data_IF_398302351885
#
_entry.id   IF_398302351885
#
_cell.length_a   1.000
_cell.length_b   1.000
_cell.length_c   1.000
_cell.angle_alpha   90.00
_cell.angle_beta   90.00
_cell.angle_gamma   90.00
#
_symmetry.space_group_name_H-M   'P 1'
#
loop_
_entity.id
_entity.type
_entity.pdbx_description
1 polymer ?
#
# COMPACT_ATOMS: atom_id res chain seq x y z
N UNK A 1 -6.62 -0.60 4.84
CA UNK A 1 -6.02 0.65 6.09
C UNK A 1 -4.99 -0.05 7.55
N UNK A 2 -4.23 0.75 7.74
CA UNK A 2 -3.42 -0.02 9.11
C UNK A 2 -3.43 1.78 9.91
N UNK A 3 -3.59 1.94 10.67
CA UNK A 3 -3.34 3.40 11.78
C UNK A 3 -2.25 3.18 12.49
N UNK A 4 -1.57 4.50 12.26
CA UNK A 4 -0.57 4.89 13.24
C UNK A 4 -0.17 6.49 13.07
N UNK A 5 0.57 7.02 14.12
CA UNK A 5 0.94 8.13 13.93
C UNK A 5 1.31 9.02 12.77
N UNK A 6 1.96 8.32 11.86
CA UNK A 6 2.51 8.48 10.68
C UNK A 6 1.79 7.47 9.54
N UNK A 7 0.89 8.06 7.98
CA UNK A 7 0.61 6.87 7.35
C UNK A 7 1.58 7.29 5.84
N UNK A 8 1.84 5.96 5.95
CA UNK A 8 2.76 5.83 4.52
C UNK A 8 1.18 5.71 3.22
N UNK A 9 1.22 6.22 2.57
CA UNK A 9 0.51 6.14 1.23
C UNK A 9 1.15 5.04 0.13
N UNK A 10 0.62 3.74 -0.16
CA UNK A 10 1.27 2.75 -1.09
C UNK A 10 -0.09 2.24 -2.29
N UNK A 11 0.74 2.75 -3.56
CA UNK A 11 0.07 1.83 -4.72
C UNK A 11 0.46 0.25 -4.96
N UNK A 12 -0.01 -0.86 -5.37
CA UNK A 12 0.55 -1.70 -5.49
C UNK A 12 -0.56 -2.28 -6.49
N UNK A 13 -0.19 -3.07 -7.50
CA UNK A 13 -0.17 -3.69 -8.49
C UNK A 13 -1.06 -5.16 -8.33
N UNK A 14 -2.50 -5.21 -7.24
CA UNK A 14 -2.44 -6.22 -6.79
C UNK A 14 -3.32 -6.99 -8.06
N UNK A 15 -3.57 -6.40 -9.03
CA UNK A 15 -4.80 -6.74 -9.84
C UNK A 15 -4.15 -6.16 -11.36
N UNK A 16 -3.70 -7.15 -12.58
CA UNK A 16 -3.48 -7.11 -14.03
C UNK A 16 -4.46 -5.92 -14.53
N UNK A 17 -4.34 -5.42 -15.79
CA UNK A 17 -4.65 -4.75 -16.19
C UNK A 17 -6.13 -5.13 -17.10
N UNK A 18 -7.30 -4.79 -16.81
CA UNK A 18 -8.14 -5.38 -17.83
C UNK A 18 -8.82 -4.25 -18.70
N UNK A 19 -9.27 -5.10 -19.81
CA UNK A 19 -9.91 -4.00 -21.17
C UNK A 19 -11.62 -4.21 -21.22
N UNK A 20 -12.39 -5.24 -20.38
CA UNK A 20 -13.39 -5.66 -19.84
C UNK A 20 -14.09 -4.70 -18.62
N UNK A 21 -13.00 -4.90 -18.01
CA UNK A 21 -13.71 -4.17 -15.80
C UNK A 21 -12.17 -3.64 -15.71
N UNK A 22 -12.73 -3.19 -14.83
CA UNK A 22 -12.10 -2.04 -14.05
C UNK A 22 -10.38 -2.66 -13.75
N UNK A 23 -10.33 -3.66 -13.44
CA UNK A 23 -8.95 -4.55 -12.51
C UNK A 23 -9.27 -6.25 -13.55
N UNK A 24 -8.34 -6.38 -13.94
CA UNK A 24 -7.79 -7.76 -14.55
C UNK A 24 -7.88 -8.71 -13.02
N UNK A 25 -7.21 -9.93 -13.23
CA UNK A 25 -6.83 -10.95 -12.60
C UNK A 25 -6.09 -10.71 -11.79
N UNK A 26 -5.90 -11.41 -10.38
CA UNK A 26 -4.65 -10.98 -9.03
C UNK A 26 -3.62 -11.43 -9.67
N UNK A 27 -2.09 -10.68 -9.25
CA UNK A 27 -0.97 -10.37 -9.67
C UNK A 27 -0.20 -11.52 -8.45
N UNK A 28 -0.43 -12.98 -8.06
CA UNK A 28 0.57 -13.49 -7.27
C UNK A 28 1.75 -12.55 -6.32
N UNK A 29 2.58 -12.92 -7.55
CA UNK A 29 4.05 -12.15 -6.80
C UNK A 29 4.37 -10.84 -7.46
N UNK A 30 4.07 -9.77 -8.11
CA UNK A 30 3.91 -8.54 -8.38
C UNK A 30 2.96 -7.54 -7.74
N UNK A 31 1.63 -7.93 -7.51
CA UNK A 31 0.71 -7.48 -6.51
C UNK A 31 0.97 -8.06 -5.20
N UNK A 32 0.36 -9.37 -4.56
CA UNK A 32 0.11 -9.92 -3.67
C UNK A 32 1.13 -10.16 -2.51
N UNK A 33 2.41 -10.63 -2.99
CA UNK A 33 3.86 -10.58 -2.43
C UNK A 33 4.25 -8.98 -1.52
N UNK A 34 4.06 -8.16 -2.58
CA UNK A 34 4.85 -7.03 -2.88
C UNK A 34 3.58 -5.95 -1.29
N UNK A 35 2.68 -6.55 -1.36
CA UNK A 35 1.68 -5.77 -0.91
C UNK A 35 2.14 -6.35 0.66
N UNK A 36 2.17 -7.90 0.84
CA UNK A 36 2.34 -8.36 2.20
C UNK A 36 3.94 -7.84 2.47
N UNK A 37 5.01 -8.16 1.28
CA UNK A 37 6.47 -7.55 1.96
C UNK A 37 6.75 -6.13 2.37
N UNK A 38 5.72 -5.44 1.99
CA UNK A 38 5.54 -4.33 2.91
C UNK A 38 4.85 -4.41 4.38
N UNK A 39 4.07 -4.94 3.77
CA UNK A 39 3.19 -5.12 5.54
C UNK A 39 4.15 -5.88 6.64
N UNK A 40 4.77 -7.16 5.93
CA UNK A 40 5.86 -7.42 6.84
C UNK A 40 6.70 -6.59 7.33
N UNK A 41 7.43 -5.71 6.26
CA UNK A 41 8.17 -4.90 6.90
C UNK A 41 7.81 -3.35 8.03
N UNK A 42 6.24 -3.68 7.55
CA UNK A 42 6.19 -2.38 9.00
C UNK A 42 5.77 -3.17 10.36
N UNK A 43 5.59 -4.16 10.27
CA UNK A 43 5.16 -4.88 11.46
C UNK A 43 6.51 -5.40 12.00
N UNK A 44 7.81 -5.15 11.20
CA UNK A 44 9.18 -5.61 11.89
C UNK A 44 9.82 -3.70 12.15
N UNK A 45 9.21 -3.14 11.22
CA UNK A 45 9.90 -1.57 12.27
C UNK A 45 8.95 -1.34 13.14
N UNK A 46 7.77 -1.61 12.81
CA UNK A 46 6.94 -0.91 14.75
C UNK A 46 7.09 -1.99 15.70
N UNK A 47 7.18 -3.35 15.24
CA UNK A 47 7.76 -4.38 16.61
C UNK A 47 9.01 -4.49 16.74
N UNK A 48 9.54 -4.90 16.12
CA UNK A 48 11.26 -5.45 16.63
C UNK A 48 12.07 -4.24 16.54
N UNK A 49 11.96 -3.13 15.89
CA UNK A 49 13.03 -2.32 15.57
C UNK A 49 12.83 -0.76 15.92
N UNK A 50 11.33 -1.10 16.13
CA UNK A 50 10.64 0.27 16.32
C UNK A 50 11.43 1.42 17.25
N UNK A 51 11.71 0.96 18.52
CA UNK A 51 12.49 1.65 19.66
C UNK A 51 14.34 2.26 18.83
N UNK A 52 14.91 1.36 17.94
CA UNK A 52 15.58 1.97 17.40
C UNK A 52 15.79 2.70 16.13
N UNK A 53 14.67 2.21 15.04
CA UNK A 53 14.35 3.34 13.79
C UNK A 53 13.79 4.35 14.19
N UNK A 54 12.86 4.12 14.92
CA UNK A 54 11.49 5.36 14.64
C UNK A 54 10.64 5.63 16.14
N UNK A 55 11.56 5.67 17.10
CA UNK A 55 11.02 5.76 18.82
C UNK A 55 9.97 6.31 19.22
N UNK A 56 8.47 5.73 19.67
CA UNK A 56 7.70 6.40 19.88
C UNK A 56 6.25 6.55 18.82
N UNK A 57 6.88 6.36 17.57
CA UNK A 57 5.71 6.33 16.28
C UNK A 57 5.57 5.20 16.00
N UNK A 58 4.15 4.79 15.56
CA UNK A 58 3.80 3.99 15.00
C UNK A 58 3.49 4.57 13.17
N UNK A 59 3.77 3.90 12.80
CA UNK A 59 4.10 3.77 11.07
C UNK A 59 2.13 2.91 10.71
N UNK A 60 1.46 4.04 10.40
CA UNK A 60 0.44 2.98 9.66
C UNK A 60 0.51 2.94 7.81
N UNK A 61 -0.43 2.93 7.31
CA UNK A 61 -0.15 2.57 5.86
C UNK A 61 -1.76 2.71 4.90
N UNK A 62 -1.88 3.37 3.98
CA UNK A 62 -2.82 3.21 3.17
C UNK A 62 -2.67 2.88 1.67
N UNK A 63 -2.74 1.49 2.19
CA UNK A 63 -2.00 0.54 0.74
C UNK A 63 -4.10 0.46 -0.59
N UNK A 64 -3.43 0.76 -1.71
CA UNK A 64 -4.17 0.94 -2.64
C UNK A 64 -4.23 0.00 -3.68
N UNK A 65 -4.84 0.14 -5.02
CA UNK A 65 -4.92 -1.24 -5.96
C UNK A 65 -4.19 -0.13 -7.18
N UNK A 66 -3.54 -0.03 -8.12
CA UNK A 66 -3.60 0.84 -9.54
C UNK A 66 -4.41 -0.13 -10.60
N UNK A 67 -4.48 -1.29 -10.11
CA UNK A 67 -4.94 -1.96 -11.34
C UNK A 67 -3.95 -2.11 -12.69
N UNK A 68 -2.83 -2.37 -12.47
CA UNK A 68 -1.85 -1.89 -14.05
C UNK A 68 -2.45 -0.99 -15.31
N UNK A 69 -3.22 0.10 -14.11
CA UNK A 69 -3.56 1.29 -14.95
C UNK A 69 -3.40 2.41 -14.72
N UNK A 70 -2.51 3.69 -15.24
CA UNK A 70 -2.32 4.77 -15.26
C UNK A 70 -3.44 5.93 -14.24
N UNK A 71 -4.72 5.85 -15.18
CA UNK A 71 -5.56 6.54 -15.09
C UNK A 71 -6.13 6.03 -14.15
N UNK A 72 -6.11 5.06 -13.36
CA UNK A 72 -6.72 4.54 -12.15
C UNK A 72 -6.37 4.38 -10.93
N UNK A 73 -4.42 4.49 -10.89
CA UNK A 73 -3.47 4.26 -10.17
C UNK A 73 -4.00 6.10 -9.40
N UNK A 74 -3.51 6.99 -10.66
CA UNK A 74 -3.66 8.49 -9.93
C UNK A 74 -5.32 9.00 -9.55
N UNK A 75 -6.39 8.48 -10.00
CA UNK A 75 -7.51 8.47 -8.72
C UNK A 75 -7.36 7.85 -7.99
N UNK A 76 -6.63 6.86 -7.54
CA UNK A 76 -6.25 6.31 -6.24
C UNK A 76 -5.24 7.50 -5.36
N UNK A 77 -4.21 7.69 -5.82
CA UNK A 77 -3.04 8.65 -5.82
C UNK A 77 -3.95 9.97 -5.09
N UNK A 78 -5.13 10.38 -5.32
CA UNK A 78 -6.10 11.28 -5.16
C UNK A 78 -6.24 11.52 -3.23
N UNK A 79 -6.44 10.16 -2.81
CA UNK A 79 -6.98 10.24 -1.78
C UNK A 79 -5.98 10.29 -0.75
N UNK A 80 -4.37 10.10 -1.38
CA UNK A 80 -3.15 10.71 -0.46
C UNK A 80 -2.62 11.84 0.19
N UNK A 81 -4.08 12.85 -1.33
CA UNK A 81 -3.92 14.11 -0.64
C UNK A 81 -5.18 15.11 -0.49
N UNK A 82 -5.98 14.11 0.13
CA UNK A 82 -7.40 14.57 0.16
C UNK A 82 -7.43 14.92 1.79
N UNK A 83 -6.66 14.78 2.82
CA UNK A 83 -6.49 14.84 3.94
C UNK A 83 -7.23 15.03 4.68
N UNK A 84 -8.51 13.51 4.82
CA UNK A 84 -9.35 13.54 5.85
C UNK A 84 -8.66 13.05 7.37
#
# INVERSE_FOLDING_TARGET
MVEGHITIGALHMVHERSVEWLCGKIMDQGGIQALEAMLYTLDHVNGKYGHMLIPGVRIGVLAKDDCDTDIYGLEQALEFIRGE
#
